data_IF_031095515797
#
_entry.id   IF_031095515797
#
_cell.length_a   1.000
_cell.length_b   1.000
_cell.length_c   1.000
_cell.angle_alpha   90.00
_cell.angle_beta   90.00
_cell.angle_gamma   90.00
#
_symmetry.space_group_name_H-M   'P 1'
#
loop_
_entity.id
_entity.type
_entity.pdbx_description
1 polymer ?
#
# COMPACT_ATOMS: atom_id res chain seq x y z
N UNK A 1 6.12 -16.43 13.67
CA UNK A 1 7.29 -15.35 13.16
C UNK A 1 7.09 -15.34 11.45
N UNK A 2 6.48 -14.42 11.00
CA UNK A 2 6.77 -14.42 9.74
C UNK A 2 8.27 -13.62 9.16
N UNK A 3 8.57 -14.58 8.30
CA UNK A 3 10.02 -13.36 7.69
C UNK A 3 9.81 -13.86 6.00
N UNK A 4 9.73 -12.75 5.32
CA UNK A 4 9.22 -12.80 4.02
C UNK A 4 9.80 -11.70 2.96
N UNK A 5 10.08 -11.62 1.90
CA UNK A 5 10.50 -10.32 1.18
C UNK A 5 9.29 -9.45 0.55
N UNK A 6 9.43 -8.83 0.88
CA UNK A 6 7.92 -7.63 0.54
C UNK A 6 7.56 -8.60 -1.42
N UNK A 7 8.68 -8.63 -2.37
CA UNK A 7 8.46 -9.08 -3.65
C UNK A 7 7.93 -10.56 -3.65
N UNK A 8 7.51 -10.94 -2.74
CA UNK A 8 7.29 -12.20 -2.80
C UNK A 8 5.93 -12.41 -2.44
N UNK A 9 5.34 -10.88 -2.05
CA UNK A 9 3.91 -10.75 -1.48
C UNK A 9 3.04 -10.73 -2.81
N UNK A 10 2.32 -11.61 -3.40
CA UNK A 10 1.12 -11.31 -4.58
C UNK A 10 0.50 -9.90 -4.13
N UNK A 11 0.54 -8.71 -5.21
CA UNK A 11 -0.29 -7.22 -5.59
C UNK A 11 -1.13 -7.50 -5.49
N UNK A 12 -2.24 -6.81 -4.89
CA UNK A 12 -3.56 -6.74 -5.01
C UNK A 12 -3.29 -5.32 -6.22
N UNK A 13 -3.81 -5.55 -7.38
CA UNK A 13 -4.04 -4.46 -8.67
C UNK A 13 -5.34 -2.90 -8.18
N UNK A 14 -4.64 -2.47 -8.28
CA UNK A 14 -6.09 -1.04 -8.00
C UNK A 14 -5.80 -0.29 -9.13
N UNK A 15 -7.20 -0.61 -10.87
CA UNK A 15 -7.43 0.10 -11.49
C UNK A 15 -9.06 0.29 -11.74
N UNK A 16 -9.35 1.55 -11.68
CA UNK A 16 -10.97 1.55 -11.72
C UNK A 16 -11.23 2.85 -11.90
N UNK A 17 -12.34 3.59 -12.07
CA UNK A 17 -12.65 4.74 -12.12
C UNK A 17 -12.15 6.11 -11.58
N UNK A 18 -11.80 6.10 -10.25
CA UNK A 18 -11.18 6.74 -9.30
C UNK A 18 -9.74 6.66 -9.24
N UNK A 19 -8.89 5.33 -9.09
CA UNK A 19 -7.55 4.76 -9.19
C UNK A 19 -6.98 4.18 -10.28
N UNK A 20 -5.81 4.75 -10.33
CA UNK A 20 -5.24 4.06 -11.97
C UNK A 20 -3.95 3.88 -11.84
N UNK A 21 -3.35 3.07 -11.90
CA UNK A 21 -1.97 2.25 -12.01
C UNK A 21 -1.17 1.95 -10.19
N UNK A 22 -2.14 1.28 -9.65
CA UNK A 22 -1.79 1.63 -8.48
C UNK A 22 -1.33 0.01 -7.55
N UNK A 23 -0.82 -0.62 -6.98
CA UNK A 23 -0.16 -1.96 -6.76
C UNK A 23 -0.33 -2.13 -5.28
N UNK A 24 -0.76 -2.58 -4.57
CA UNK A 24 -0.56 -2.65 -2.83
C UNK A 24 -0.71 -4.10 -2.29
N UNK A 25 0.60 -4.09 -1.53
CA UNK A 25 0.67 -5.89 -0.98
C UNK A 25 0.04 -5.46 0.92
N UNK A 26 -0.44 -6.37 1.29
CA UNK A 26 -0.04 -6.17 2.70
C UNK A 26 0.74 -7.02 3.17
N UNK A 27 1.71 -6.53 3.75
CA UNK A 27 2.92 -7.38 4.59
C UNK A 27 2.99 -7.93 5.63
N UNK A 28 2.70 -7.21 6.53
CA UNK A 28 2.13 -7.34 8.02
C UNK A 28 0.90 -7.14 8.29
N UNK A 29 -0.29 -8.08 8.45
CA UNK A 29 -1.38 -7.62 8.58
C UNK A 29 -2.30 -8.77 10.01
N UNK A 30 -3.79 -8.23 10.23
CA UNK A 30 -4.26 -9.42 10.62
C UNK A 30 -4.18 -10.69 10.51
N UNK A 31 -4.05 -11.31 9.40
CA UNK A 31 -4.04 -13.01 9.31
C UNK A 31 -2.37 -12.91 9.50
N UNK A 32 -1.52 -12.28 9.89
CA UNK A 32 -0.23 -12.75 10.17
C UNK A 32 -0.56 -12.50 11.93
N UNK A 33 -1.21 -12.17 12.42
CA UNK A 33 -1.44 -11.79 14.12
C UNK A 33 -1.66 -10.22 15.08
N UNK A 34 -1.12 -9.81 13.63
CA UNK A 34 -1.25 -7.79 14.04
C UNK A 34 -2.66 -7.02 14.62
N UNK A 35 -2.63 -7.05 15.61
CA UNK A 35 -4.02 -6.75 15.92
C UNK A 35 -4.01 -5.44 16.32
N UNK A 36 -2.82 -4.35 16.01
CA UNK A 36 -2.43 -2.97 16.37
C UNK A 36 -2.61 -2.40 15.14
N UNK A 37 -1.67 -2.34 14.14
CA UNK A 37 -1.87 -1.68 12.95
C UNK A 37 -1.57 -2.76 11.91
N UNK A 38 -1.61 -2.07 10.65
CA UNK A 38 -1.15 -3.18 9.38
C UNK A 38 0.06 -2.23 8.56
N UNK A 39 0.92 -3.28 7.88
CA UNK A 39 1.90 -2.95 7.21
C UNK A 39 1.48 -3.05 5.58
N UNK A 40 1.70 -2.23 4.71
CA UNK A 40 0.80 -2.14 3.82
C UNK A 40 2.39 -1.12 2.59
N UNK A 41 2.90 -1.70 1.92
CA UNK A 41 3.83 -1.58 0.83
C UNK A 41 2.65 -0.98 -0.53
N UNK A 42 2.58 0.22 -1.15
CA UNK A 42 2.09 0.64 -2.14
C UNK A 42 3.32 1.05 -3.08
N UNK A 43 2.93 0.48 -4.63
CA UNK A 43 3.60 1.05 -5.77
C UNK A 43 2.57 2.05 -6.98
N UNK A 44 2.85 2.90 -6.96
CA UNK A 44 2.38 3.74 -7.77
C UNK A 44 2.97 3.88 -9.62
N UNK A 45 2.39 3.35 -10.10
CA UNK A 45 3.06 3.72 -11.87
C UNK A 45 3.01 5.00 -12.51
N UNK A 46 3.69 5.61 -13.30
CA UNK A 46 3.72 6.28 -13.87
C UNK A 46 2.62 7.25 -14.58
N UNK A 47 2.51 8.19 -14.46
CA UNK A 47 0.54 8.49 -14.52
C UNK A 47 -0.19 8.04 -13.63
N UNK A 48 0.21 7.08 -12.70
CA UNK A 48 -1.01 6.52 -11.68
C UNK A 48 -1.70 7.44 -10.65
N UNK A 49 -2.73 7.19 -10.12
CA UNK A 49 -2.99 8.13 -8.85
C UNK A 49 -4.22 7.41 -8.02
N UNK A 50 -4.57 8.15 -6.70
CA UNK A 50 -5.37 7.59 -6.15
C UNK A 50 -6.19 9.17 -5.49
N UNK A 51 -7.08 8.40 -5.52
CA UNK A 51 -8.38 9.74 -5.42
C UNK A 51 -8.19 10.73 -4.05
N UNK A 52 -8.01 12.29 -4.05
CA UNK A 52 -8.13 12.81 -2.78
C UNK A 52 -9.50 11.96 -1.31
N UNK A 53 -9.31 11.93 -0.51
CA UNK A 53 -9.80 11.48 0.79
C UNK A 53 -9.90 11.64 1.98
N UNK A 54 -10.33 11.40 2.83
CA UNK A 54 -10.25 11.69 4.80
C UNK A 54 -10.40 10.27 5.25
N UNK A 55 -10.17 10.25 6.59
CA UNK A 55 -11.14 9.31 6.59
C UNK A 55 -9.97 9.34 8.70
N UNK A 56 -10.86 8.47 9.67
CA UNK A 56 -10.26 9.03 11.08
C UNK A 56 -9.56 8.32 11.25
N UNK A 57 -8.78 7.45 10.78
CA UNK A 57 -7.44 6.80 11.48
C UNK A 57 -6.12 7.42 10.73
N UNK A 58 -4.89 7.64 11.00
CA UNK A 58 -4.07 8.26 10.61
C UNK A 58 -3.17 7.32 9.73
N UNK A 59 -2.21 7.94 8.65
CA UNK A 59 -1.38 7.01 7.61
C UNK A 59 0.13 7.55 8.65
N UNK A 60 0.78 6.74 8.61
CA UNK A 60 2.10 6.64 8.75
C UNK A 60 3.12 6.27 7.50
N UNK A 61 3.96 7.10 6.78
CA UNK A 61 4.02 6.47 5.74
C UNK A 61 5.48 7.27 5.50
N UNK A 62 6.74 6.02 4.80
CA UNK A 62 8.07 5.74 4.66
C UNK A 62 7.86 6.19 2.74
N UNK A 63 8.82 6.52 2.21
CA UNK A 63 9.03 6.87 0.74
C UNK A 63 10.20 6.02 0.56
N UNK A 64 10.34 4.67 -0.04
CA UNK A 64 11.23 3.84 -0.04
C UNK A 64 11.89 4.18 -1.07
N UNK A 65 11.41 4.83 -2.21
CA UNK A 65 12.08 5.36 -3.41
C UNK A 65 10.94 5.87 -4.47
N UNK A 66 11.54 6.54 -5.55
CA UNK A 66 10.65 7.74 -6.39
C UNK A 66 10.35 8.42 -5.94
N UNK A 67 10.27 9.47 -6.79
CA UNK A 67 9.03 10.78 -7.05
C UNK A 67 7.52 10.78 -7.13
N UNK A 68 6.83 11.71 -6.46
CA UNK A 68 5.46 11.87 -6.31
C UNK A 68 4.97 13.35 -5.60
N UNK A 69 3.77 13.61 -5.84
CA UNK A 69 3.10 14.58 -5.26
C UNK A 69 2.25 13.87 -4.06
N UNK A 70 1.39 14.70 -3.44
CA UNK A 70 0.85 14.23 -2.35
C UNK A 70 -0.41 15.50 -2.02
#
# INVERSE_FOLDING_TARGET
MKITHYSDIEPTAFNGDAVKGVKGRVAIGKNDGADNFCMRIFEVEPEGYTPRHAHDWEHEILFFSGKGDV
#
